data_IF_604140867326
#
_entry.id   IF_604140867326
#
_cell.length_a   1.000
_cell.length_b   1.000
_cell.length_c   1.000
_cell.angle_alpha   90.00
_cell.angle_beta   90.00
_cell.angle_gamma   90.00
#
_symmetry.space_group_name_H-M   'P 1'
#
loop_
_entity.id
_entity.type
_entity.pdbx_description
1 polymer ?
#
# COMPACT_ATOMS: atom_id res chain seq x y z
N UNK A 1 -9.18 10.92 17.90
CA UNK A 1 -8.48 10.20 18.90
C UNK A 1 -7.87 9.35 18.16
N UNK A 2 -7.02 8.40 18.09
CA UNK A 2 -6.05 7.24 17.33
C UNK A 2 -6.74 6.63 15.85
N UNK A 3 -8.23 7.02 16.11
CA UNK A 3 -8.35 6.33 15.18
C UNK A 3 -8.57 7.23 13.54
N UNK A 4 -8.79 8.09 13.85
CA UNK A 4 -8.87 8.81 12.33
C UNK A 4 -7.44 8.90 11.50
N UNK A 5 -6.88 9.06 12.77
CA UNK A 5 -5.30 8.74 12.11
C UNK A 5 -4.42 7.03 11.36
N UNK A 6 -5.20 6.17 11.94
CA UNK A 6 -5.18 4.69 11.58
C UNK A 6 -5.75 4.59 10.50
N UNK A 7 -7.27 5.40 9.75
CA UNK A 7 -7.68 5.21 8.83
C UNK A 7 -7.45 5.98 7.52
N UNK A 8 -6.66 7.04 8.24
CA UNK A 8 -5.84 8.17 7.18
C UNK A 8 -4.56 6.94 6.74
N UNK A 9 -3.56 6.39 7.49
CA UNK A 9 -2.55 5.38 7.17
C UNK A 9 -3.51 4.46 6.36
N UNK A 10 -4.40 3.68 6.75
CA UNK A 10 -4.53 2.42 5.67
C UNK A 10 -5.05 3.08 4.46
N UNK A 11 -5.89 4.35 4.30
CA UNK A 11 -5.62 4.67 3.24
C UNK A 11 -4.55 5.16 2.18
N UNK A 12 -3.86 5.75 2.64
CA UNK A 12 -2.45 5.75 2.48
C UNK A 12 -1.66 4.69 1.84
N UNK A 13 -1.86 3.36 2.75
CA UNK A 13 -1.47 2.46 2.27
C UNK A 13 -1.81 1.70 0.92
N UNK A 14 -3.55 2.09 0.75
CA UNK A 14 -3.98 1.46 0.00
C UNK A 14 -3.88 1.94 -1.15
N UNK A 15 -2.99 3.53 -1.14
CA UNK A 15 -3.00 4.40 -2.59
C UNK A 15 -1.24 3.55 -3.01
N UNK A 16 -0.38 3.55 -2.12
CA UNK A 16 0.63 3.05 -2.16
C UNK A 16 0.33 1.58 -2.58
N UNK A 17 0.01 0.64 -2.23
CA UNK A 17 -0.31 -0.33 -3.30
C UNK A 17 -1.22 -0.70 -4.64
N UNK A 18 -1.82 0.10 -4.35
CA UNK A 18 -2.23 0.15 -5.78
C UNK A 18 -1.44 0.72 -7.15
N UNK A 19 -0.51 1.47 -6.40
CA UNK A 19 0.28 2.21 -7.11
C UNK A 19 1.56 1.04 -7.64
N UNK A 20 1.74 0.04 -6.78
CA UNK A 20 2.72 -0.74 -6.90
C UNK A 20 1.98 -1.86 -7.65
N UNK A 21 0.78 -2.61 -7.75
CA UNK A 21 0.14 -3.40 -8.50
C UNK A 21 -0.43 -2.29 -10.48
N UNK A 22 0.06 -1.16 -10.36
CA UNK A 22 0.17 -0.91 -11.57
C UNK A 22 1.40 -0.37 -12.44
N UNK A 23 2.48 -0.42 -11.44
CA UNK A 23 3.95 -0.73 -11.85
C UNK A 23 4.00 -2.88 -12.49
N UNK A 24 3.36 -3.38 -11.54
CA UNK A 24 3.53 -5.02 -11.77
C UNK A 24 2.46 -4.99 -13.11
N UNK A 25 1.65 -4.42 -13.54
CA UNK A 25 0.69 -4.65 -14.62
C UNK A 25 1.13 -3.63 -15.88
N UNK A 26 2.21 -2.99 -15.48
CA UNK A 26 2.25 -2.12 -16.87
C UNK A 26 3.84 -1.79 -16.98
N UNK A 27 4.51 -1.92 -15.60
CA UNK A 27 5.95 -1.73 -15.61
C UNK A 27 7.21 -2.04 -17.10
N UNK A 28 8.03 -1.26 -17.58
CA UNK A 28 8.31 0.19 -17.28
C UNK A 28 7.27 1.08 -17.19
N UNK A 29 7.34 1.54 -15.98
CA UNK A 29 5.76 2.82 -16.38
C UNK A 29 6.16 4.36 -15.57
N UNK A 30 5.92 5.55 -16.05
CA UNK A 30 6.46 6.45 -15.75
C UNK A 30 5.62 7.28 -14.49
N UNK A 31 5.79 8.15 -13.85
CA UNK A 31 4.84 9.01 -12.46
C UNK A 31 3.92 9.47 -13.16
N UNK A 32 3.85 9.79 -14.76
CA UNK A 32 2.68 10.68 -15.58
C UNK A 32 1.77 9.98 -15.93
N UNK A 33 1.90 8.36 -16.66
CA UNK A 33 1.24 7.11 -16.77
C UNK A 33 0.67 6.59 -15.81
N UNK A 34 1.23 6.41 -14.38
CA UNK A 34 1.23 5.71 -13.26
C UNK A 34 -0.51 6.48 -12.40
N UNK A 35 0.05 7.91 -12.75
CA UNK A 35 -0.97 8.94 -12.56
C UNK A 35 -2.16 8.89 -13.02
N UNK A 36 -2.16 8.41 -14.52
CA UNK A 36 -3.36 8.91 -15.20
C UNK A 36 -4.02 6.83 -15.06
N UNK A 37 -3.26 5.92 -14.66
CA UNK A 37 -3.61 4.18 -14.48
C UNK A 37 -4.48 4.50 -13.17
N UNK A 38 -3.89 5.42 -12.11
CA UNK A 38 -4.64 5.06 -10.62
C UNK A 38 -5.73 6.15 -10.42
N UNK A 39 -5.84 7.25 -11.05
CA UNK A 39 -6.06 8.10 -11.00
C UNK A 39 -6.10 8.83 -9.97
N UNK A 40 -4.68 9.03 -9.54
CA UNK A 40 -4.16 10.03 -8.19
C UNK A 40 -3.64 10.67 -8.78
N UNK A 41 -3.66 12.04 -7.76
CA UNK A 41 -2.31 13.26 -8.02
C UNK A 41 -1.13 12.80 -8.79
N UNK A 42 -0.49 13.42 -9.69
CA UNK A 42 1.46 13.41 -9.81
C UNK A 42 2.14 13.48 -8.85
N UNK A 43 2.02 14.36 -7.47
CA UNK A 43 2.98 14.57 -6.45
C UNK A 43 2.49 13.44 -5.58
N UNK A 44 1.06 12.73 -5.57
CA UNK A 44 0.74 11.83 -4.38
C UNK A 44 1.45 10.66 -5.49
N UNK A 45 1.65 10.45 -6.56
CA UNK A 45 2.14 9.27 -7.23
C UNK A 45 3.35 9.23 -6.87
N UNK A 46 4.42 10.26 -7.03
CA UNK A 46 5.78 10.65 -7.09
C UNK A 46 6.26 10.38 -5.50
N UNK A 47 5.50 10.83 -3.97
CA UNK A 47 6.00 10.15 -2.69
C UNK A 47 5.79 8.91 -2.35
N UNK A 48 4.56 8.17 -2.94
CA UNK A 48 4.63 6.72 -2.81
C UNK A 48 5.34 6.11 -3.44
N UNK A 49 5.73 6.07 -5.20
CA UNK A 49 6.70 5.34 -5.63
C UNK A 49 7.96 5.83 -4.78
N UNK A 50 8.50 6.83 -4.28
CA UNK A 50 9.94 6.81 -3.46
C UNK A 50 9.95 6.59 -2.19
N UNK A 51 8.75 5.75 -1.87
CA UNK A 51 8.41 4.96 -0.35
C UNK A 51 8.64 3.85 -0.72
N UNK A 52 7.88 3.45 -2.19
CA UNK A 52 8.43 1.55 -2.28
C UNK A 52 9.78 1.67 -2.96
N UNK A 53 10.36 2.66 -3.55
CA UNK A 53 11.67 2.08 -3.39
C UNK A 53 12.12 2.57 -2.54
N UNK A 54 12.34 3.10 -1.50
CA UNK A 54 12.77 2.67 -0.63
C UNK A 54 13.02 1.73 0.39
N UNK A 55 11.38 1.50 0.26
CA UNK A 55 11.55 0.50 0.70
C UNK A 55 11.99 -1.44 0.19
N UNK A 56 11.98 -1.08 -1.50
CA UNK A 56 12.39 -2.21 -2.22
C UNK A 56 11.49 -2.80 -2.79
N UNK A 57 10.26 -2.32 -3.03
CA UNK A 57 9.13 -3.35 -2.91
C UNK A 57 8.96 -2.56 -4.60
N UNK A 58 9.42 -1.55 -5.54
CA UNK A 58 9.66 -0.98 -7.12
C UNK A 58 10.87 -0.83 -7.19
N UNK A 59 11.90 -0.88 -8.43
CA UNK A 59 13.07 -0.49 -8.39
C UNK A 59 13.37 0.31 -9.68
N UNK A 60 13.97 1.84 -9.17
CA UNK A 60 14.13 3.05 -10.46
C UNK A 60 14.63 2.13 -11.69
N UNK A 61 14.04 2.45 -12.93
CA UNK A 61 14.64 2.20 -14.16
C UNK A 61 14.57 3.16 -15.35
N UNK A 62 15.48 3.26 -16.56
CA UNK A 62 15.42 4.57 -16.96
C UNK A 62 13.87 4.96 -17.73
N UNK A 63 13.12 3.98 -18.26
CA UNK A 63 11.84 4.51 -18.75
C UNK A 63 10.59 4.03 -17.54
N UNK A 64 10.95 4.52 -16.49
CA UNK A 64 9.90 4.94 -15.06
C UNK A 64 10.15 3.77 -14.20
N UNK A 65 9.23 3.43 -13.38
CA UNK A 65 9.36 2.54 -12.35
C UNK A 65 8.83 0.77 -12.72
N UNK A 66 9.71 -0.28 -12.15
CA UNK A 66 9.78 -1.81 -12.14
C UNK A 66 9.53 -2.37 -11.70
N UNK A 67 8.78 -3.46 -11.28
CA UNK A 67 8.73 -4.48 -10.26
C UNK A 67 10.06 -4.98 -10.07
N UNK A 68 10.50 -5.28 -8.87
CA UNK A 68 11.34 -5.96 -8.35
C UNK A 68 11.45 -7.81 -8.79
N UNK A 69 12.57 -7.88 -9.00
CA UNK A 69 12.57 -9.52 -9.37
C UNK A 69 12.15 -10.47 -8.18
N UNK A 70 11.96 -9.97 -7.49
CA UNK A 70 11.13 -11.04 -5.87
C UNK A 70 9.65 -10.35 -5.91
N UNK A 71 8.72 -10.27 -6.50
CA UNK A 71 7.82 -9.61 -7.06
C UNK A 71 6.49 -10.07 -5.81
N UNK A 72 6.77 -11.69 -6.26
CA UNK A 72 5.57 -12.83 -5.64
C UNK A 72 6.02 -12.37 -4.64
N UNK A 73 7.16 -12.78 -4.09
CA UNK A 73 7.35 -12.48 -2.57
C UNK A 73 6.73 -11.37 -1.36
N UNK A 74 7.18 -9.72 -2.68
CA UNK A 74 6.57 -8.70 -1.73
C UNK A 74 5.08 -8.41 -2.02
N UNK A 75 4.24 -9.22 -3.11
CA UNK A 75 2.61 -9.80 -2.86
C UNK A 75 2.37 -10.68 -1.61
N UNK A 76 3.02 -11.61 -1.74
CA UNK A 76 2.99 -12.64 -0.88
C UNK A 76 2.97 -11.56 0.82
N UNK A 77 3.97 -11.02 1.25
CA UNK A 77 4.25 -10.48 2.59
C UNK A 77 3.28 -9.39 2.70
N UNK A 78 3.12 -8.54 1.68
CA UNK A 78 1.76 -7.86 1.53
C UNK A 78 0.72 -8.24 2.44
N UNK A 79 0.09 -9.19 1.38
CA UNK A 79 -1.27 -9.51 1.99
C UNK A 79 -0.90 -10.27 3.53
N UNK A 80 -0.10 -11.55 3.91
CA UNK A 80 0.48 -11.53 4.76
C UNK A 80 0.02 -10.57 6.31
N UNK A 81 0.77 -9.37 5.95
CA UNK A 81 0.44 -8.25 6.50
C UNK A 81 -0.72 -7.91 6.93
N UNK A 82 -1.38 -7.84 5.59
CA UNK A 82 -2.75 -7.34 5.67
C UNK A 82 -3.98 -8.10 6.61
N UNK A 83 -3.52 -9.25 6.44
CA UNK A 83 -4.52 -10.56 7.64
C UNK A 83 -4.02 -10.59 8.59
N UNK A 84 -2.82 -9.89 9.16
CA UNK A 84 -2.36 -9.57 10.36
C UNK A 84 -2.78 -8.11 10.92
N UNK A 85 -2.84 -7.52 10.19
CA UNK A 85 -3.64 -6.01 10.26
C UNK A 85 -5.33 -6.25 11.00
N UNK A 86 -5.82 -7.17 10.03
CA UNK A 86 -7.28 -7.32 10.39
C UNK A 86 -7.23 -8.28 11.74
N UNK A 87 -6.37 -8.98 12.17
CA UNK A 87 -6.37 -9.86 13.35
C UNK A 87 -6.29 -8.91 14.20
N UNK A 88 -5.62 -8.01 14.28
CA UNK A 88 -5.14 -6.86 15.23
C UNK A 88 -6.58 -5.95 15.55
N UNK A 89 -7.17 -5.71 14.49
CA UNK A 89 -8.30 -4.43 14.43
C UNK A 89 -9.50 -4.99 14.91
N UNK A 90 -10.01 -6.97 14.53
CA UNK A 90 -10.71 -7.43 15.06
C UNK A 90 -10.66 -7.47 16.62
N UNK A 91 -9.33 -7.93 17.60
CA UNK A 91 -8.96 -7.92 18.75
C UNK A 91 -9.00 -6.63 18.98
N UNK A 92 -8.98 -5.61 18.78
CA UNK A 92 -9.06 -3.96 19.17
C UNK A 92 -10.79 -3.91 19.08
N UNK A 93 -11.75 -4.74 18.38
CA UNK A 93 -12.94 -4.11 18.77
C UNK A 93 -13.68 -4.90 19.52
N UNK A 94 -12.81 -6.56 20.08
CA UNK A 94 -13.12 -7.16 21.20
C UNK A 94 -13.22 -6.56 22.54
N UNK A 95 -12.28 -5.80 22.87
CA UNK A 95 -12.25 -4.82 23.90
C UNK A 95 -13.09 -4.51 24.73
N UNK A 96 -14.35 -3.92 23.66
CA UNK A 96 -15.77 -3.25 24.08
C UNK A 96 -16.74 -4.28 24.17
N UNK A 97 -16.30 -5.32 23.32
CA UNK A 97 -17.36 -6.22 23.40
C UNK A 97 -17.85 -7.67 24.11
N UNK A 98 -16.95 -7.25 24.94
CA UNK A 98 -16.68 -8.09 26.41
C UNK A 98 -17.69 -7.59 27.47
N UNK A 99 -17.70 -6.48 28.00
CA UNK A 99 -17.97 -5.93 28.43
C UNK A 99 -19.07 -4.91 28.65
N UNK A 100 -20.17 -5.83 28.37
CA UNK A 100 -21.79 -5.19 28.01
C UNK A 100 -22.38 -6.47 28.45
N UNK A 101 -22.27 -7.28 29.51
CA UNK A 101 -23.00 -8.09 30.39
C UNK A 101 -22.48 -7.86 31.88
N UNK A 102 -23.73 -6.86 32.43
CA UNK A 102 -24.50 -6.79 34.15
C UNK A 102 -24.89 -5.26 33.96
#
# INVERSE_FOLDING_TARGET
>A
MGMDRLADQVEKERRDVAIFRAVIEHGPIDIASLAAETDLPEHKVRQSVRMLENDGVVEPSQQGTVPPADVEDQVAAINEGVDHLVDRVEELRSVFSEDVQD
#
